data_IF_740021200905
#
_entry.id   IF_740021200905
#
_cell.length_a   1.000
_cell.length_b   1.000
_cell.length_c   1.000
_cell.angle_alpha   90.00
_cell.angle_beta   90.00
_cell.angle_gamma   90.00
#
_symmetry.space_group_name_H-M   'P 1'
#
loop_
_entity.id
_entity.type
_entity.pdbx_description
1 polymer ?
#
# COMPACT_ATOMS: atom_id res chain seq x y z
N UNK A 1 -22.76 15.66 -12.82
CA UNK A 1 -22.35 16.25 -11.82
C UNK A 1 -22.88 17.26 -11.45
N UNK A 2 -23.01 18.03 -11.00
CA UNK A 2 -23.42 19.63 -10.71
C UNK A 2 -22.01 20.72 -10.87
N UNK A 3 -21.80 21.88 -11.10
CA UNK A 3 -20.86 23.18 -11.16
C UNK A 3 -20.77 22.90 -9.31
N UNK A 4 -21.79 22.87 -8.41
CA UNK A 4 -21.39 22.81 -7.18
C UNK A 4 -20.68 22.06 -7.06
N UNK A 5 -20.74 20.81 -7.18
CA UNK A 5 -20.08 18.97 -7.02
C UNK A 5 -18.91 19.60 -7.45
N UNK A 6 -18.67 20.06 -8.07
CA UNK A 6 -16.88 20.27 -9.14
C UNK A 6 -16.63 21.35 -8.16
N UNK A 7 -17.38 22.32 -7.74
CA UNK A 7 -16.33 23.26 -7.01
C UNK A 7 -15.72 22.88 -5.57
N UNK A 8 -16.45 21.87 -4.45
CA UNK A 8 -16.75 21.42 -3.49
C UNK A 8 -15.23 20.31 -3.87
N UNK A 9 -15.83 19.49 -4.86
CA UNK A 9 -14.16 18.68 -5.13
C UNK A 9 -12.80 19.37 -5.19
N UNK A 10 -13.23 20.28 -5.82
CA UNK A 10 -11.93 21.27 -6.53
C UNK A 10 -11.39 22.21 -5.07
N UNK A 11 -12.41 22.55 -4.47
CA UNK A 11 -11.83 23.29 -2.67
C UNK A 11 -11.21 22.37 -2.18
N UNK A 12 -12.11 20.69 -1.81
CA UNK A 12 -11.59 19.51 -0.89
C UNK A 12 -10.35 18.99 -1.21
N UNK A 13 -10.04 19.02 -2.57
CA UNK A 13 -8.66 18.87 -3.60
C UNK A 13 -7.36 20.08 -2.82
N UNK A 14 -7.52 21.27 -2.93
CA UNK A 14 -6.76 21.99 -2.34
C UNK A 14 -6.62 22.25 -1.07
N UNK A 15 -7.80 21.83 -0.28
CA UNK A 15 -7.32 21.96 1.59
C UNK A 15 -6.37 20.52 1.73
N UNK A 16 -6.55 19.61 1.35
CA UNK A 16 -5.99 18.46 0.87
C UNK A 16 -4.36 18.36 0.84
N UNK A 17 -3.83 19.19 -0.68
CA UNK A 17 -2.85 19.79 -0.83
C UNK A 17 -2.01 20.69 -0.05
N UNK A 18 -2.57 21.51 0.61
CA UNK A 18 -2.52 22.67 1.81
C UNK A 18 -1.95 22.04 2.92
N UNK A 19 -2.16 20.29 3.11
CA UNK A 19 -1.77 19.98 4.33
C UNK A 19 -1.29 18.82 3.93
N UNK A 20 -0.06 18.74 2.71
CA UNK A 20 0.97 17.83 2.48
C UNK A 20 2.23 18.45 2.89
N UNK A 21 3.07 17.54 3.15
CA UNK A 21 4.71 18.23 3.76
C UNK A 21 6.03 17.97 2.79
N UNK A 22 7.00 18.67 2.74
CA UNK A 22 7.52 18.86 1.33
C UNK A 22 8.22 17.79 0.63
N UNK A 23 7.48 16.20 1.17
CA UNK A 23 8.03 15.19 0.27
C UNK A 23 6.93 14.61 -0.76
N UNK A 24 6.03 15.48 -0.55
CA UNK A 24 4.29 15.48 -0.86
C UNK A 24 3.72 13.77 -0.36
N UNK A 25 3.54 13.98 0.82
CA UNK A 25 3.27 13.01 1.73
C UNK A 25 2.42 13.68 2.94
N UNK A 26 1.68 12.91 3.83
CA UNK A 26 1.24 13.85 5.10
C UNK A 26 2.19 12.95 5.99
N UNK A 27 2.32 13.99 7.55
CA UNK A 27 2.94 13.77 8.52
C UNK A 27 1.66 13.51 9.60
N UNK A 28 2.46 13.02 10.62
CA UNK A 28 1.19 12.30 11.82
C UNK A 28 0.44 13.39 12.27
N UNK A 29 0.46 14.60 12.22
CA UNK A 29 -0.23 15.54 12.71
C UNK A 29 -1.57 16.06 11.45
N UNK A 30 -1.43 15.50 10.13
CA UNK A 30 -2.22 15.71 9.22
C UNK A 30 -3.24 14.54 8.87
N UNK A 31 -3.01 13.29 9.62
CA UNK A 31 -3.50 12.34 9.62
C UNK A 31 -4.95 11.80 9.90
N UNK A 32 -5.97 11.08 10.11
CA UNK A 32 -7.10 11.63 10.54
C UNK A 32 -7.75 9.80 10.39
N UNK A 33 -8.70 9.21 11.16
CA UNK A 33 -9.55 8.07 10.67
C UNK A 33 -10.31 8.24 9.60
N UNK A 34 -10.38 7.00 8.45
CA UNK A 34 -11.50 7.08 7.70
C UNK A 34 -10.51 7.46 6.38
N UNK A 35 -9.17 8.44 6.60
CA UNK A 35 -8.67 8.67 5.22
C UNK A 35 -8.39 8.05 4.43
N UNK A 36 -8.65 7.46 2.96
CA UNK A 36 -7.80 6.54 1.97
C UNK A 36 -7.20 6.91 0.86
N UNK A 37 -6.78 5.84 0.40
CA UNK A 37 -6.03 6.23 -1.01
C UNK A 37 -6.30 5.08 -1.60
N UNK A 38 -5.65 4.98 -2.84
CA UNK A 38 -5.85 4.03 -3.66
C UNK A 38 -4.68 4.15 -4.81
N UNK A 39 -4.35 3.02 -5.34
CA UNK A 39 -3.22 2.96 -6.90
C UNK A 39 -3.68 1.56 -6.89
N UNK A 40 -3.07 1.32 -8.89
CA UNK A 40 -4.01 0.47 -9.51
C UNK A 40 -2.77 0.13 -10.36
N UNK A 41 -2.28 -1.09 -10.35
CA UNK A 41 -1.18 -1.28 -11.24
C UNK A 41 -1.29 -2.49 -12.28
N UNK A 42 -1.61 -2.88 -13.49
CA UNK A 42 -1.99 -4.01 -13.92
C UNK A 42 -0.33 -5.40 -14.02
N UNK A 43 -0.45 -6.05 -13.96
CA UNK A 43 -0.02 -7.26 -13.12
C UNK A 43 0.50 -7.42 -14.55
N UNK A 44 2.02 -7.55 -15.14
CA UNK A 44 2.24 -8.45 -16.34
C UNK A 44 3.54 -9.69 -15.91
N UNK A 45 3.38 -10.28 -17.22
CA UNK A 45 4.34 -11.30 -17.35
C UNK A 45 5.84 -10.91 -16.81
N UNK A 46 6.35 -9.61 -17.18
CA UNK A 46 7.90 -9.07 -16.91
C UNK A 46 7.56 -8.79 -15.43
N UNK A 47 6.47 -8.29 -14.55
CA UNK A 47 6.60 -8.09 -13.25
C UNK A 47 6.81 -9.32 -12.69
N UNK A 48 6.06 -10.20 -13.20
CA UNK A 48 6.52 -11.70 -12.65
C UNK A 48 7.70 -12.23 -12.31
N UNK A 49 8.36 -12.05 -13.82
CA UNK A 49 9.63 -12.42 -14.15
C UNK A 49 10.57 -11.70 -13.22
N UNK A 50 10.39 -9.80 -13.20
CA UNK A 50 11.73 -9.61 -12.52
C UNK A 50 11.25 -9.69 -10.50
N UNK A 51 10.09 -10.31 -10.21
CA UNK A 51 9.74 -10.19 -9.18
C UNK A 51 10.54 -11.48 -8.71
N UNK A 52 10.02 -12.53 -9.45
CA UNK A 52 10.97 -13.44 -9.27
C UNK A 52 12.47 -14.00 -9.23
N UNK A 53 12.63 -12.95 -10.15
CA UNK A 53 14.73 -12.35 -9.98
C UNK A 53 14.95 -11.63 -8.81
N UNK A 54 14.12 -10.51 -8.09
CA UNK A 54 14.52 -10.16 -7.45
C UNK A 54 14.26 -10.66 -5.75
N UNK A 55 13.62 -11.30 -5.65
CA UNK A 55 12.86 -12.26 -4.70
C UNK A 55 13.86 -13.88 -3.94
N UNK A 56 14.04 -14.18 -5.41
CA UNK A 56 14.81 -15.78 -5.43
C UNK A 56 13.61 -16.79 -5.34
N UNK A 57 11.78 -16.34 -5.45
CA UNK A 57 11.56 -17.16 -5.28
C UNK A 57 10.89 -17.55 -6.97
N UNK A 58 11.55 -18.43 -7.67
CA UNK A 58 11.33 -19.63 -8.34
C UNK A 58 10.14 -20.19 -8.29
N UNK A 59 9.15 -20.32 -8.00
CA UNK A 59 8.34 -21.23 -7.87
C UNK A 59 7.43 -21.66 -9.11
N UNK A 60 7.57 -22.85 -9.57
CA UNK A 60 6.88 -23.13 -11.24
C UNK A 60 5.65 -23.02 -11.30
N UNK A 61 4.94 -22.51 -9.92
CA UNK A 61 3.83 -22.18 -10.52
C UNK A 61 3.37 -20.82 -10.83
N UNK A 62 4.30 -19.73 -11.12
CA UNK A 62 4.36 -18.05 -11.50
C UNK A 62 5.43 -18.40 -12.72
N UNK A 63 6.32 -19.31 -13.16
CA UNK A 63 7.14 -18.98 -13.66
C UNK A 63 6.98 -19.64 -14.98
N UNK A 64 6.54 -21.48 -15.37
CA UNK A 64 6.44 -22.60 -15.49
C UNK A 64 4.95 -22.33 -16.28
N UNK A 65 4.42 -21.97 -17.70
CA UNK A 65 3.37 -22.42 -18.18
C UNK A 65 2.51 -23.82 -18.55
N UNK A 66 3.75 -24.95 -18.12
CA UNK A 66 3.16 -26.26 -18.50
C UNK A 66 2.77 -27.29 -16.97
N UNK A 67 3.68 -26.63 -15.77
CA UNK A 67 3.41 -27.12 -14.99
C UNK A 67 2.49 -26.14 -14.52
N UNK A 68 2.02 -25.04 -14.60
CA UNK A 68 1.27 -24.61 -13.79
C UNK A 68 -0.57 -25.19 -14.64
N UNK A 69 -0.81 -25.25 -15.56
CA UNK A 69 -1.88 -25.86 -16.49
C UNK A 69 -2.48 -26.75 -15.58
N UNK A 70 -1.43 -27.93 -14.80
CA UNK A 70 -1.49 -29.31 -14.01
C UNK A 70 -2.32 -28.79 -12.93
N UNK A 71 -2.20 -27.44 -12.50
CA UNK A 71 -2.27 -27.66 -11.01
C UNK A 71 -4.12 -26.80 -11.43
N UNK A 72 -4.91 -26.86 -9.96
CA UNK A 72 -5.88 -26.41 -9.96
C UNK A 72 -5.66 -24.67 -10.91
N UNK A 73 -5.02 -23.98 -10.53
CA UNK A 73 -4.90 -22.85 -11.19
C UNK A 73 -5.07 -23.03 -12.88
N UNK A 74 -5.03 -23.88 -13.49
CA UNK A 74 -4.99 -24.05 -15.10
C UNK A 74 -4.66 -22.88 -15.91
N UNK A 75 -2.95 -22.54 -15.24
CA UNK A 75 -2.25 -21.48 -15.79
C UNK A 75 -1.36 -20.28 -14.68
N UNK A 76 -0.17 -20.28 -15.15
CA UNK A 76 0.59 -19.34 -14.31
C UNK A 76 -0.70 -18.19 -13.64
N UNK A 77 0.26 -17.98 -12.29
CA UNK A 77 -0.54 -16.89 -11.14
C UNK A 77 0.61 -16.31 -10.80
N UNK A 78 0.17 -15.20 -10.74
CA UNK A 78 1.61 -13.80 -10.07
C UNK A 78 1.91 -14.32 -8.46
N UNK A 79 3.07 -13.56 -8.13
CA UNK A 79 2.94 -14.30 -6.89
C UNK A 79 2.41 -13.33 -5.75
N UNK A 80 1.79 -14.02 -4.43
CA UNK A 80 0.79 -12.97 -3.46
C UNK A 80 1.81 -11.98 -3.09
N UNK A 81 2.57 -11.63 -2.96
CA UNK A 81 3.74 -11.10 -2.60
C UNK A 81 4.14 -10.06 -3.53
N UNK A 82 3.94 -10.23 -4.94
CA UNK A 82 4.04 -9.07 -5.58
C UNK A 82 2.64 -8.41 -5.87
N UNK A 83 1.60 -8.81 -5.53
CA UNK A 83 0.39 -8.46 -5.30
C UNK A 83 0.20 -7.47 -4.32
N UNK A 84 0.64 -8.23 -3.45
CA UNK A 84 1.08 -7.45 -1.65
C UNK A 84 1.64 -6.03 -1.80
N UNK A 85 2.95 -6.10 -2.96
CA UNK A 85 3.79 -4.81 -3.28
C UNK A 85 3.09 -3.96 -3.50
N UNK A 86 1.74 -3.80 -4.39
CA UNK A 86 0.93 -2.43 -4.54
C UNK A 86 0.19 -1.97 -3.45
N UNK A 87 -0.09 -2.64 -2.25
CA UNK A 87 -0.29 -2.02 -0.88
C UNK A 87 0.63 -1.21 -0.23
N UNK A 88 2.34 -1.51 -0.69
CA UNK A 88 3.29 -0.94 -0.07
C UNK A 88 3.40 0.41 -1.35
N UNK A 89 3.39 0.49 -2.50
CA UNK A 89 3.40 1.42 -3.37
C UNK A 89 1.99 2.60 -2.92
N UNK A 90 0.96 2.24 -2.55
CA UNK A 90 -0.04 2.79 -2.13
C UNK A 90 0.24 3.51 -1.13
N UNK A 91 1.03 3.03 0.01
CA UNK A 91 1.14 3.82 0.99
C UNK A 91 2.49 4.55 0.83
N UNK A 92 3.17 4.20 0.58
CA UNK A 92 4.60 4.78 0.21
C UNK A 92 5.08 5.89 -0.90
N UNK A 93 3.55 5.64 -1.83
CA UNK A 93 3.13 7.16 -2.69
C UNK A 93 1.95 7.66 -2.43
N UNK A 94 1.34 7.58 -2.14
CA UNK A 94 -0.40 8.28 -1.94
C UNK A 94 -0.66 8.70 -0.30
N UNK A 95 -0.80 7.56 0.76
CA UNK A 95 -0.89 7.56 1.92
C UNK A 95 -0.82 6.76 3.26
N UNK A 96 0.15 7.17 4.21
CA UNK A 96 0.49 8.34 4.24
C UNK A 96 1.58 9.33 3.62
N UNK A 97 2.29 8.61 2.52
CA UNK A 97 3.24 8.86 1.84
C UNK A 97 4.78 8.79 1.81
N UNK A 98 5.40 9.50 1.00
CA UNK A 98 6.81 9.45 1.04
C UNK A 98 7.71 9.80 2.67
N UNK A 99 8.36 8.74 2.56
CA UNK A 99 9.36 8.87 4.23
C UNK A 99 8.34 7.92 5.33
N UNK A 100 7.65 7.67 4.88
CA UNK A 100 6.60 6.46 5.65
C UNK A 100 7.43 4.93 5.91
N UNK A 101 7.73 4.56 7.11
CA UNK A 101 8.32 3.48 7.31
C UNK A 101 7.50 2.03 7.33
N UNK A 102 7.14 1.25 6.97
CA UNK A 102 6.92 0.01 6.85
C UNK A 102 7.04 -1.01 8.67
N UNK A 103 6.11 -0.78 8.88
CA UNK A 103 6.50 -2.12 10.69
C UNK A 103 5.79 -3.58 10.79
N UNK A 104 4.78 -3.66 9.94
CA UNK A 104 3.78 -4.83 10.13
C UNK A 104 2.97 -4.79 9.21
N UNK A 105 2.37 -5.69 8.71
CA UNK A 105 1.67 -6.33 7.33
C UNK A 105 1.22 -7.53 7.74
N UNK A 106 -0.12 -7.91 8.06
CA UNK A 106 -1.13 -8.99 7.98
C UNK A 106 -1.41 -9.16 6.20
N UNK A 107 -1.69 -10.24 6.36
CA UNK A 107 -2.14 -10.89 4.67
C UNK A 107 -3.25 -11.99 4.48
N UNK A 108 -4.31 -12.07 3.82
CA UNK A 108 -4.92 -13.31 3.57
C UNK A 108 -5.12 -12.95 2.15
N UNK A 109 -4.67 -13.91 1.50
CA UNK A 109 -4.41 -14.54 -0.15
C UNK A 109 -6.42 -15.32 -0.80
N UNK A 110 -6.91 -14.32 -0.96
CA UNK A 110 -8.25 -14.96 -1.57
C UNK A 110 -8.36 -15.17 -2.90
N UNK A 111 -7.94 -14.83 -3.87
CA UNK A 111 -7.92 -15.38 -4.89
C UNK A 111 -6.76 -15.23 -6.00
N UNK A 112 -6.35 -16.05 -6.61
CA UNK A 112 -4.47 -15.99 -7.71
C UNK A 112 -5.17 -14.60 -8.41
N UNK A 113 -4.29 -14.14 -8.82
CA UNK A 113 -3.90 -12.92 -9.57
C UNK A 113 -3.22 -13.51 -10.94
N UNK A 114 -3.57 -12.68 -12.09
CA UNK A 114 -2.93 -13.74 -13.18
C UNK A 114 -1.91 -12.18 -14.58
N UNK A 115 -1.33 -12.78 -14.83
CA UNK A 115 -1.02 -11.88 -15.98
C UNK A 115 -1.71 -11.33 -16.66
N UNK A 116 -1.86 -9.76 -16.74
CA UNK A 116 -2.77 -9.08 -17.45
C UNK A 116 -4.17 -8.48 -16.33
N UNK A 117 -4.17 -8.89 -15.57
CA UNK A 117 -5.00 -8.58 -14.62
C UNK A 117 -4.57 -6.92 -13.75
N UNK A 118 -5.85 -6.60 -13.43
CA UNK A 118 -5.11 -5.16 -12.99
C UNK A 118 -5.72 -5.04 -11.62
N UNK A 119 -4.78 -4.76 -10.73
CA UNK A 119 -4.61 -4.98 -9.07
C UNK A 119 -5.07 -3.84 -8.54
N UNK A 120 -6.43 -3.32 -8.24
CA UNK A 120 -6.61 -1.99 -7.15
C UNK A 120 -6.23 -2.22 -5.85
N UNK A 121 -4.93 -1.37 -5.46
CA UNK A 121 -5.16 -1.67 -4.03
C UNK A 121 -5.66 -0.21 -3.49
N UNK A 122 -6.47 -0.26 -2.03
CA UNK A 122 -6.79 0.57 -1.73
C UNK A 122 -6.13 0.57 -0.16
N UNK A 123 -6.04 1.55 0.62
CA UNK A 123 -5.53 1.85 1.94
C UNK A 123 -6.68 2.95 2.85
N UNK A 124 -6.47 2.74 3.96
CA UNK A 124 -7.54 3.18 4.91
C UNK A 124 -7.32 3.21 6.49
N UNK A 125 -6.79 4.42 7.08
CA UNK A 125 -6.31 4.56 8.16
C UNK A 125 -7.63 4.32 8.70
N UNK A 126 -7.34 3.47 9.90
CA UNK A 126 -8.17 2.69 11.20
C UNK A 126 -8.14 3.40 12.43
N UNK A 127 -6.35 4.00 12.50
CA UNK A 127 -6.37 3.72 14.23
C UNK A 127 -4.81 4.96 13.93
N UNK A 128 -4.89 6.15 14.92
CA UNK A 128 -3.59 6.72 14.81
C UNK A 128 -3.25 6.03 16.33
N UNK A 129 -1.81 6.09 16.96
CA UNK A 129 -1.97 5.62 18.13
C UNK A 129 -0.15 6.80 18.08
N UNK A 130 -0.71 8.10 18.86
CA UNK A 130 0.23 9.03 18.89
C UNK A 130 1.70 8.70 19.69
N UNK A 131 1.54 7.75 20.79
CA UNK A 131 2.66 7.57 21.80
C UNK A 131 4.31 7.15 20.95
N UNK A 132 3.31 6.55 20.17
CA UNK A 132 5.22 5.98 19.07
C UNK A 132 4.79 6.81 17.50
N UNK A 133 3.71 7.62 17.35
CA UNK A 133 3.31 8.10 15.86
C UNK A 133 3.05 6.72 14.91
N UNK A 134 2.69 6.28 15.07
CA UNK A 134 1.58 4.78 14.13
C UNK A 134 0.57 4.87 13.96
N UNK A 135 0.40 4.20 12.57
CA UNK A 135 -0.83 4.66 11.84
C UNK A 135 -1.39 2.79 11.65
N UNK A 136 -2.27 2.83 12.50
CA UNK A 136 -3.24 1.03 11.69
C UNK A 136 -4.07 1.65 10.57
N UNK A 137 -3.67 0.97 9.13
CA UNK A 137 -4.48 1.04 7.81
C UNK A 137 -5.26 -0.01 7.43
N UNK A 138 -6.26 -0.77 7.21
CA UNK A 138 -7.17 -1.61 6.44
C UNK A 138 -6.49 -1.39 5.41
N UNK A 139 -5.94 -2.98 4.90
CA UNK A 139 -5.49 -2.66 2.52
C UNK A 139 -6.50 -3.76 2.21
N UNK A 140 -6.76 -3.84 1.37
CA UNK A 140 -7.13 -4.40 0.60
C UNK A 140 -7.16 -4.27 -1.27
N UNK A 141 -6.55 -5.30 -1.76
CA UNK A 141 -6.82 -4.88 -3.13
C UNK A 141 -8.00 -6.16 -4.13
N UNK A 142 -8.22 -5.63 -4.88
CA UNK A 142 -9.20 -5.83 -5.98
C UNK A 142 -9.05 -6.08 -6.94
N UNK A 143 -9.50 -7.03 -8.39
CA UNK A 143 -9.33 -7.46 -9.09
C UNK A 143 -10.77 -7.62 -9.97
N UNK A 144 -10.97 -6.95 -10.81
CA UNK A 144 -12.51 -6.92 -11.37
C UNK A 144 -13.85 -6.60 -9.99
N UNK A 145 -13.37 -5.76 -9.06
CA UNK A 145 -14.16 -5.46 -8.03
C UNK A 145 -14.37 -6.74 -7.44
N UNK A 146 -13.36 -8.10 -7.40
CA UNK A 146 -13.23 -9.33 -6.58
C UNK A 146 -12.40 -9.07 -5.92
N UNK A 147 -12.31 -9.04 -3.81
CA UNK A 147 -11.62 -9.13 -3.22
C UNK A 147 -10.29 -10.58 -3.72
N UNK A 148 -8.75 -9.65 -3.91
CA UNK A 148 -7.96 -11.10 -3.80
C UNK A 148 -7.14 -11.16 -2.48
N UNK A 149 -6.70 -9.76 -2.05
CA UNK A 149 -5.59 -9.79 -0.98
C UNK A 149 -6.85 -9.16 0.01
N UNK A 150 -6.73 -9.36 1.06
CA UNK A 150 -7.65 -8.05 2.65
C UNK A 150 -6.54 -8.53 3.95
N UNK A 151 -6.35 -7.29 4.38
CA UNK A 151 -5.74 -7.15 5.42
C UNK A 151 -5.60 -5.88 6.30
N UNK A 152 -4.37 -5.76 7.00
CA UNK A 152 -3.85 -4.58 7.74
C UNK A 152 -2.46 -4.23 7.92
N UNK A 153 -1.93 -3.12 8.03
CA UNK A 153 -0.71 -2.58 7.76
C UNK A 153 -0.32 -1.60 8.96
N UNK A 154 0.47 -2.07 10.00
CA UNK A 154 1.09 -0.55 10.96
C UNK A 154 2.45 -0.10 10.04
N UNK A 155 2.00 1.11 10.43
CA UNK A 155 2.73 2.52 9.37
C UNK A 155 3.36 3.34 10.35
N UNK A 156 4.74 4.11 10.08
CA UNK A 156 4.93 5.35 10.61
C UNK A 156 5.34 6.23 9.93
N UNK A 157 4.74 7.08 9.75
CA UNK A 157 4.57 8.19 8.94
C UNK A 157 5.61 9.38 9.19
N UNK A 158 6.09 10.29 9.11
CA UNK A 158 6.63 11.34 9.18
C UNK A 158 6.00 12.08 10.02
N UNK A 159 6.76 13.45 10.32
CA UNK A 159 6.48 14.32 12.04
C UNK A 159 7.05 15.55 12.06
N UNK A 160 5.93 16.50 11.67
CA UNK A 160 6.66 17.79 11.37
C UNK A 160 7.14 18.10 13.03
N UNK A 161 6.58 17.32 14.12
CA UNK A 161 7.49 17.14 15.65
C UNK A 161 8.56 16.58 15.78
N UNK A 162 9.07 15.85 14.72
CA UNK A 162 10.35 15.41 14.92
C UNK A 162 11.52 16.22 14.18
N UNK A 163 10.85 17.44 13.91
CA UNK A 163 11.96 17.79 12.84
C UNK A 163 12.48 18.85 14.14
N UNK A 164 13.94 18.28 14.84
CA UNK A 164 14.61 19.19 15.88
C UNK A 164 15.29 17.62 16.98
N UNK A 165 15.08 16.45 16.45
CA UNK A 165 15.58 15.71 17.39
C UNK A 165 16.72 14.89 16.42
N UNK A 166 18.10 14.99 17.22
CA UNK A 166 19.27 14.37 16.17
C UNK A 166 18.83 12.98 16.71
N UNK A 167 19.51 11.91 15.58
CA UNK A 167 19.39 10.28 15.92
C UNK A 167 19.39 9.68 17.28
N UNK A 168 20.38 10.51 18.12
CA UNK A 168 21.05 9.89 19.47
C UNK A 168 19.97 10.45 20.30
N UNK A 169 18.59 10.96 20.02
CA UNK A 169 17.82 10.91 21.34
C UNK A 169 16.36 10.43 21.52
N UNK A 170 16.60 8.71 20.39
CA UNK A 170 16.00 7.71 20.21
C UNK A 170 16.35 6.37 21.22
N UNK A 171 17.40 6.59 21.36
CA UNK A 171 18.31 5.66 22.31
C UNK A 171 18.00 5.66 23.65
N UNK A 172 17.65 6.68 24.74
CA UNK A 172 17.72 7.15 25.90
C UNK A 172 15.75 6.85 25.95
N UNK A 173 15.62 5.47 25.82
CA UNK A 173 14.31 4.58 26.76
C UNK A 173 14.25 3.65 26.17
N UNK A 174 14.87 2.27 27.46
CA UNK A 174 14.85 1.37 27.75
C UNK A 174 14.77 0.87 29.42
N UNK A 175 13.95 1.31 29.78
CA UNK A 175 13.60 0.36 30.68
C UNK A 175 12.62 -1.03 30.74
#
# INVERSE_FOLDING_TARGET
MTWQDTMKVGYARRQLEKRMNELNGFDYEDLQPGMRASFAKTITEADILLFAGASGDMNAVHINEQFAQTTPFKGRIAHGMLTASIISATIAGRLPGPGTVYLGQNLRFKAPVRPGDTVHAEVTIKELIPEKRRVVMSTVCTVDGKVVIDGDALVMPTSRDSVGKTPTDLSVNKR
#
